data_IF_341046719350
#
_entry.id   IF_341046719350
#
_cell.length_a   1.000
_cell.length_b   1.000
_cell.length_c   1.000
_cell.angle_alpha   90.00
_cell.angle_beta   90.00
_cell.angle_gamma   90.00
#
_symmetry.space_group_name_H-M   'P 1'
#
loop_
_entity.id
_entity.type
_entity.pdbx_description
1 polymer ?
#
# COMPACT_ATOMS: atom_id res chain seq x y z
N UNK A 1 -8.47 -16.47 -7.77
CA UNK A 1 -7.59 -15.59 -7.82
C UNK A 1 -6.28 -16.74 -7.92
N UNK A 2 -5.37 -17.28 -8.18
CA UNK A 2 -4.09 -17.49 -8.57
C UNK A 2 -3.47 -17.04 -8.98
N UNK A 3 -1.88 -16.96 -8.38
CA UNK A 3 -0.46 -16.39 -8.43
C UNK A 3 0.62 -17.32 -8.59
N UNK A 4 0.50 -18.74 -9.38
CA UNK A 4 1.65 -19.52 -8.96
C UNK A 4 2.34 -18.78 -10.53
N UNK A 5 4.11 -19.40 -9.88
CA UNK A 5 4.72 -18.87 -10.83
C UNK A 5 4.76 -16.89 -10.86
N UNK A 6 4.43 -15.93 -9.84
CA UNK A 6 4.26 -14.81 -10.09
C UNK A 6 5.28 -14.65 -9.02
N UNK A 7 6.32 -12.95 -9.10
CA UNK A 7 6.61 -12.50 -8.04
C UNK A 7 6.03 -11.34 -7.38
N UNK A 8 5.89 -11.28 -6.54
CA UNK A 8 5.68 -10.18 -5.74
C UNK A 8 6.23 -9.38 -4.42
N UNK A 9 6.20 -7.91 -5.09
CA UNK A 9 7.09 -6.89 -3.85
C UNK A 9 5.92 -5.96 -2.96
N UNK A 10 5.45 -6.57 -1.87
CA UNK A 10 5.10 -5.75 -0.97
C UNK A 10 5.71 -4.95 0.00
N UNK A 11 5.30 -3.52 -0.10
CA UNK A 11 5.83 -2.54 0.82
C UNK A 11 5.48 -2.02 2.17
N UNK A 12 5.84 -2.39 3.32
CA UNK A 12 5.44 -2.48 4.34
C UNK A 12 4.65 -3.68 4.83
N UNK A 13 5.20 -4.75 4.43
CA UNK A 13 4.60 -6.32 4.71
C UNK A 13 4.67 -6.55 6.21
N UNK A 14 5.24 -5.81 6.95
CA UNK A 14 5.55 -6.49 8.34
C UNK A 14 4.52 -7.23 9.39
N UNK A 15 3.79 -6.16 9.32
CA UNK A 15 2.18 -6.08 9.83
C UNK A 15 0.27 -5.46 9.04
N UNK A 16 -0.17 -5.62 9.80
CA UNK A 16 -1.62 -4.96 9.24
C UNK A 16 -2.17 -5.26 7.87
N UNK A 17 -2.39 -4.41 6.83
CA UNK A 17 -3.00 -4.35 5.50
C UNK A 17 -1.97 -5.51 4.65
N UNK A 18 -0.23 -4.80 4.70
CA UNK A 18 1.01 -5.37 4.33
C UNK A 18 0.83 -6.73 4.38
N UNK A 19 1.16 -7.06 5.61
CA UNK A 19 1.46 -8.37 6.33
C UNK A 19 -0.02 -9.43 5.39
N UNK A 20 -1.35 -8.85 5.84
CA UNK A 20 -2.43 -9.93 5.18
C UNK A 20 -2.33 -10.01 3.37
N UNK A 21 -1.65 -9.13 2.99
CA UNK A 21 -1.94 -8.88 1.80
C UNK A 21 -0.52 -9.67 1.22
N UNK A 22 0.57 -9.78 1.69
CA UNK A 22 2.11 -10.62 1.63
C UNK A 22 1.22 -12.15 1.84
N UNK A 23 1.18 -12.41 2.96
CA UNK A 23 0.33 -14.12 3.19
C UNK A 23 -0.72 -14.57 2.20
N UNK A 24 -1.38 -13.29 1.85
CA UNK A 24 -2.79 -13.86 0.95
C UNK A 24 -2.01 -14.36 -0.57
N UNK A 25 -0.80 -13.47 -1.07
CA UNK A 25 -0.05 -13.84 -2.23
C UNK A 25 0.39 -14.99 -2.41
N UNK A 26 1.20 -15.30 -1.01
CA UNK A 26 1.49 -16.62 -1.06
C UNK A 26 0.89 -17.42 -0.73
N UNK A 27 -0.51 -17.66 -0.01
CA UNK A 27 -1.22 -18.60 -0.01
C UNK A 27 -2.13 -19.24 -1.44
N UNK A 28 -1.74 -18.48 -2.27
CA UNK A 28 -2.36 -18.13 -3.97
C UNK A 28 -0.87 -18.58 -4.48
N UNK A 29 0.39 -18.98 -4.04
CA UNK A 29 1.44 -19.63 -5.27
C UNK A 29 2.73 -18.39 -5.61
N UNK A 30 2.07 -17.11 -5.05
CA UNK A 30 3.31 -16.19 -5.64
C UNK A 30 4.74 -16.52 -4.65
N UNK A 31 5.43 -16.15 -5.24
CA UNK A 31 6.93 -15.54 -4.24
C UNK A 31 6.83 -14.40 -4.08
N UNK A 32 6.91 -14.00 -2.52
CA UNK A 32 6.50 -12.87 -2.24
C UNK A 32 8.26 -12.42 -1.62
N UNK A 33 8.97 -10.81 -1.82
CA UNK A 33 9.58 -9.96 -1.45
C UNK A 33 8.85 -9.22 -0.60
N UNK A 34 8.84 -9.35 0.93
CA UNK A 34 8.46 -8.72 1.99
C UNK A 34 9.53 -7.24 2.36
N UNK A 35 8.86 -6.30 2.31
CA UNK A 35 9.67 -4.98 2.63
C UNK A 35 9.22 -4.79 4.11
N UNK A 36 10.59 -4.00 4.42
CA UNK A 36 9.92 -3.27 6.03
C UNK A 36 10.97 -2.51 6.01
N UNK A 37 10.77 -1.12 7.24
CA UNK A 37 11.90 -0.36 7.35
C UNK A 37 12.35 -0.81 9.13
N UNK A 38 11.96 -0.94 9.92
CA UNK A 38 12.72 -1.65 11.16
C UNK A 38 12.85 -2.88 11.91
N UNK A 39 11.14 -2.71 11.71
CA UNK A 39 10.87 -4.03 12.66
C UNK A 39 11.44 -4.89 12.02
N UNK A 40 12.58 -5.66 11.93
CA UNK A 40 12.91 -7.21 11.58
C UNK A 40 11.86 -8.50 12.57
N UNK A 41 11.85 -8.61 13.33
CA UNK A 41 11.46 -9.36 14.27
C UNK A 41 9.59 -9.62 13.84
N UNK A 42 8.87 -8.34 13.30
CA UNK A 42 7.74 -8.67 13.22
C UNK A 42 7.44 -9.14 11.76
N UNK A 43 8.59 -8.61 10.79
CA UNK A 43 8.90 -9.17 9.60
C UNK A 43 8.93 -10.91 8.70
N UNK A 44 10.13 -11.21 9.83
CA UNK A 44 10.40 -12.16 10.10
C UNK A 44 9.43 -13.19 10.20
N UNK A 45 8.57 -12.69 12.09
CA UNK A 45 7.19 -13.42 12.05
C UNK A 45 5.79 -14.15 11.09
N UNK A 46 6.07 -12.81 9.73
CA UNK A 46 4.87 -12.60 9.01
C UNK A 46 5.84 -13.91 8.16
N UNK A 47 6.69 -13.96 7.75
CA UNK A 47 7.82 -14.99 6.58
C UNK A 47 7.48 -16.27 6.90
N UNK A 48 8.08 -16.25 8.64
CA UNK A 48 7.65 -17.72 8.98
C UNK A 48 6.17 -18.01 8.72
N UNK A 49 5.06 -17.26 8.57
CA UNK A 49 3.46 -17.39 8.15
C UNK A 49 3.46 -17.90 6.93
N UNK A 50 4.43 -17.01 5.91
CA UNK A 50 4.41 -17.33 4.59
C UNK A 50 3.80 -18.86 4.11
N UNK A 51 3.09 -19.37 3.29
CA UNK A 51 3.10 -20.80 2.07
C UNK A 51 4.22 -20.86 1.62
N UNK A 52 4.56 -22.12 1.09
CA UNK A 52 5.65 -22.01 -0.28
C UNK A 52 7.30 -21.81 0.43
N UNK A 53 7.71 -21.52 -0.56
CA UNK A 53 9.52 -20.86 -0.59
C UNK A 53 9.80 -20.09 -1.61
N UNK A 54 10.95 -19.65 -1.04
CA UNK A 54 11.23 -18.60 -2.20
C UNK A 54 11.01 -17.38 -1.98
N UNK A 55 10.42 -16.67 -0.82
CA UNK A 55 10.37 -15.57 -0.07
C UNK A 55 11.38 -15.03 0.82
N UNK A 56 11.71 -13.29 0.68
CA UNK A 56 12.59 -12.56 1.27
C UNK A 56 12.29 -11.58 1.96
N UNK A 57 12.89 -10.73 2.74
CA UNK A 57 12.63 -9.95 3.50
C UNK A 57 13.98 -8.67 2.80
N UNK A 58 13.35 -7.52 2.88
CA UNK A 58 13.94 -6.45 2.21
C UNK A 58 13.97 -5.44 3.26
N UNK A 59 14.97 -5.10 3.67
CA UNK A 59 14.71 -3.71 4.91
C UNK A 59 16.00 -2.37 3.56
N UNK A 60 14.31 -1.48 4.16
CA UNK A 60 14.79 0.08 3.19
C UNK A 60 14.02 1.00 4.20
N UNK A 61 14.19 1.88 3.89
CA UNK A 61 13.35 3.39 4.37
C UNK A 61 12.67 3.82 2.76
N UNK A 62 11.54 3.46 3.25
CA UNK A 62 11.00 4.00 1.87
C UNK A 62 10.77 5.63 1.61
N UNK A 63 11.18 6.52 2.05
CA UNK A 63 11.70 7.75 2.26
C UNK A 63 13.07 8.33 1.09
N UNK A 64 13.61 7.32 0.84
CA UNK A 64 15.06 6.98 1.06
C UNK A 64 14.68 6.33 -0.60
N UNK A 65 15.30 7.33 -1.75
CA UNK A 65 14.73 6.87 -3.16
C UNK A 65 16.07 6.12 -3.61
N UNK A 66 17.49 6.30 -3.00
CA UNK A 66 19.14 4.81 -3.58
C UNK A 66 18.33 3.68 -3.25
N UNK A 67 17.73 3.95 -1.73
CA UNK A 67 17.54 2.56 -0.63
C UNK A 67 16.13 1.72 -1.46
N UNK A 68 15.10 2.69 -2.02
CA UNK A 68 14.04 2.06 -2.74
C UNK A 68 14.86 1.53 -4.61
N UNK A 69 15.28 2.03 -5.23
CA UNK A 69 15.97 1.06 -6.26
C UNK A 69 16.20 0.40 -5.96
N UNK A 70 17.68 0.44 -4.94
CA UNK A 70 17.89 -0.98 -4.53
C UNK A 70 17.50 -2.20 -3.87
N UNK A 71 16.45 -1.76 -3.42
CA UNK A 71 15.13 -2.90 -2.76
C UNK A 71 14.76 -3.45 -4.16
N UNK A 72 13.90 -2.54 -4.87
CA UNK A 72 13.28 -3.28 -6.01
C UNK A 72 14.52 -4.18 -7.15
N UNK A 73 15.61 -3.88 -7.03
CA UNK A 73 16.61 -4.71 -8.13
C UNK A 73 16.69 -6.01 -7.22
N UNK A 74 17.26 -5.75 -5.67
CA UNK A 74 17.05 -6.98 -5.09
C UNK A 74 16.09 -7.92 -4.55
N UNK A 75 14.69 -7.22 -5.14
CA UNK A 75 13.55 -8.33 -5.33
C UNK A 75 13.54 -8.90 -6.30
N UNK A 76 13.91 -7.94 -7.60
CA UNK A 76 14.28 -8.74 -8.98
C UNK A 76 14.79 -9.82 -8.97
N UNK A 77 16.51 -9.64 -8.43
CA UNK A 77 17.58 -9.99 -8.47
C UNK A 77 16.94 -11.75 -7.89
N UNK A 78 16.44 -11.58 -6.26
CA UNK A 78 15.97 -12.68 -5.56
C UNK A 78 15.03 -13.54 -5.97
N UNK A 79 14.33 -13.45 -6.84
CA UNK A 79 13.11 -13.86 -7.25
C UNK A 79 12.93 -14.24 -8.63
N UNK A 80 14.04 -13.30 -9.65
CA UNK A 80 14.44 -13.74 -10.80
C UNK A 80 13.39 -13.21 -11.76
N UNK A 81 12.50 -12.10 -11.67
CA UNK A 81 11.48 -11.30 -12.01
C UNK A 81 10.37 -10.99 -11.21
N UNK A 82 9.63 -9.68 -11.55
CA UNK A 82 8.66 -9.24 -10.52
C UNK A 82 7.61 -8.77 -11.50
N UNK A 83 6.57 -9.52 -11.18
CA UNK A 83 4.97 -9.42 -11.93
C UNK A 83 3.91 -8.22 -11.46
N UNK A 84 4.50 -8.09 -9.97
CA UNK A 84 3.33 -7.38 -8.69
C UNK A 84 3.92 -6.50 -7.89
N UNK A 85 3.95 -5.24 -7.49
CA UNK A 85 4.33 -4.32 -6.93
C UNK A 85 2.76 -3.89 -6.23
N UNK A 86 2.99 -4.12 -4.70
CA UNK A 86 2.10 -3.00 -4.17
C UNK A 86 2.25 -2.30 -3.02
N UNK A 87 2.23 -0.92 -3.81
CA UNK A 87 2.57 0.14 -3.04
C UNK A 87 1.83 0.22 -1.42
N UNK A 88 2.31 -0.22 -0.38
CA UNK A 88 0.90 -0.38 0.95
C UNK A 88 2.03 0.47 1.60
N UNK A 89 3.49 0.58 1.83
CA UNK A 89 4.26 1.22 3.08
C UNK A 89 3.74 2.81 3.16
N UNK A 90 3.26 2.94 4.61
CA UNK A 90 2.93 4.39 4.31
C UNK A 90 2.87 4.83 6.26
N UNK A 91 2.98 5.95 6.50
CA UNK A 91 2.82 7.40 8.07
C UNK A 91 1.58 7.51 8.38
N UNK A 92 0.75 7.30 9.13
CA UNK A 92 -0.30 8.27 9.40
C UNK A 92 0.17 9.21 10.84
N UNK A 93 0.59 10.70 10.49
CA UNK A 93 0.59 11.42 11.31
C UNK A 93 -0.05 12.76 11.47
N UNK A 94 -0.61 13.24 12.95
CA UNK A 94 -1.37 14.09 12.93
C UNK A 94 -0.50 15.28 13.45
N UNK A 95 -0.71 16.84 13.20
CA UNK A 95 -0.47 17.94 13.05
C UNK A 95 -1.57 18.85 13.19
N UNK A 96 -1.71 19.52 14.70
CA UNK A 96 -2.72 20.51 15.10
C UNK A 96 -2.03 21.61 14.28
N UNK A 97 -2.69 22.48 13.36
CA UNK A 97 -1.84 23.60 12.61
C UNK A 97 -2.20 24.55 13.54
N UNK A 98 -2.58 24.64 14.55
CA UNK A 98 -3.00 25.95 15.69
C UNK A 98 -1.57 26.20 16.45
N UNK A 99 -1.00 25.03 17.14
CA UNK A 99 0.14 24.44 17.75
C UNK A 99 1.57 24.78 16.95
N UNK A 100 1.47 24.02 15.63
CA UNK A 100 3.19 24.06 15.03
C UNK A 100 3.75 25.05 14.25
N UNK A 101 4.50 25.35 14.65
CA UNK A 101 5.58 26.25 14.06
C UNK A 101 5.79 25.31 12.42
N UNK A 102 6.15 26.58 11.68
CA UNK A 102 6.05 26.52 10.41
C UNK A 102 7.74 25.78 10.08
N UNK A 103 8.91 25.08 10.66
CA UNK A 103 9.69 24.71 10.77
C UNK A 103 9.05 23.33 11.30
N UNK A 104 8.44 22.93 11.71
CA UNK A 104 7.39 21.39 12.57
C UNK A 104 6.45 21.35 11.61
N UNK A 105 6.18 22.48 10.35
CA UNK A 105 5.01 22.40 9.56
C UNK A 105 5.72 21.51 8.05
N UNK A 106 7.09 21.87 8.03
CA UNK A 106 7.69 21.31 6.71
C UNK A 106 8.28 20.22 6.78
N UNK A 107 8.93 20.07 8.27
CA UNK A 107 9.27 18.64 8.47
C UNK A 107 8.17 17.38 8.35
N UNK A 108 7.37 18.15 9.30
CA UNK A 108 6.02 17.07 9.20
C UNK A 108 5.40 16.68 7.45
N UNK A 109 5.39 17.86 6.12
CA UNK A 109 4.62 17.46 5.35
C UNK A 109 6.17 16.74 4.48
N UNK A 110 7.43 16.62 4.51
CA UNK A 110 8.35 16.57 3.93
C UNK A 110 8.42 14.60 4.03
N UNK A 111 7.99 14.74 5.53
CA UNK A 111 8.46 12.96 6.34
C UNK A 111 6.88 12.35 5.57
N UNK A 112 5.97 12.93 5.89
CA UNK A 112 4.49 12.31 4.87
C UNK A 112 4.28 12.14 3.67
N UNK A 113 4.95 12.79 2.88
CA UNK A 113 5.23 12.88 1.89
C UNK A 113 6.21 12.03 0.69
N UNK A 114 6.65 12.51 1.40
CA UNK A 114 8.66 11.31 1.31
C UNK A 114 7.55 10.28 1.27
N UNK A 115 7.51 9.17 2.63
CA UNK A 115 6.73 7.85 2.63
C UNK A 115 5.62 7.55 2.03
N UNK A 116 4.69 8.33 2.14
CA UNK A 116 3.22 8.06 1.58
C UNK A 116 2.98 8.33 -0.27
N UNK A 117 3.97 8.90 -0.87
CA UNK A 117 3.51 9.56 -2.41
C UNK A 117 5.17 9.15 -2.80
N UNK A 118 6.17 10.09 -2.67
CA UNK A 118 7.18 9.74 -3.54
C UNK A 118 8.03 8.91 -3.06
N UNK A 119 7.86 7.73 -1.97
CA UNK A 119 7.96 6.00 -1.75
C UNK A 119 7.43 5.21 -3.13
N UNK A 120 6.42 5.36 -3.00
CA UNK A 120 5.67 4.81 -3.77
C UNK A 120 5.88 4.90 -5.72
N UNK A 121 6.03 6.45 -5.66
CA UNK A 121 6.45 6.89 -6.90
C UNK A 121 7.51 6.06 -7.32
N UNK A 122 8.82 6.35 -6.56
CA UNK A 122 9.78 5.84 -6.75
C UNK A 122 10.10 4.08 -6.73
N UNK A 123 9.21 3.48 -6.11
CA UNK A 123 8.80 2.05 -6.44
C UNK A 123 8.25 1.75 -7.66
N UNK A 124 7.03 2.71 -8.02
CA UNK A 124 6.43 2.36 -9.21
C UNK A 124 7.89 2.38 -10.27
N UNK A 125 7.98 3.33 -10.43
CA UNK A 125 9.23 3.91 -11.75
C UNK A 125 9.91 2.68 -12.06
N UNK A 126 10.91 2.19 -10.55
CA UNK A 126 11.82 0.97 -10.39
C UNK A 126 11.06 -0.46 -10.69
N UNK A 127 9.89 -0.54 -10.44
CA UNK A 127 8.90 -2.06 -10.86
C UNK A 127 8.82 -2.12 -12.20
N UNK A 128 8.42 -0.84 -12.95
CA UNK A 128 7.74 -0.89 -13.97
C UNK A 128 8.81 -0.77 -15.11
N UNK A 129 10.47 -0.02 -14.81
CA UNK A 129 11.07 -0.53 -15.76
C UNK A 129 11.50 -2.22 -16.13
N UNK A 130 11.72 -2.77 -14.86
CA UNK A 130 11.51 -4.08 -15.02
C UNK A 130 10.55 -4.91 -15.74
N UNK A 131 9.28 -4.52 -15.29
CA UNK A 131 7.96 -5.27 -15.81
C UNK A 131 7.67 -4.83 -17.15
N UNK A 132 8.17 -3.69 -17.65
CA UNK A 132 8.27 -3.42 -18.97
C UNK A 132 9.18 -4.68 -19.89
N UNK A 133 10.56 -4.91 -19.16
CA UNK A 133 11.19 -6.14 -20.28
C UNK A 133 10.94 -7.39 -19.81
N UNK A 134 10.04 -7.62 -18.49
CA UNK A 134 9.22 -9.07 -18.84
C UNK A 134 7.82 -8.92 -18.98
N UNK A 135 7.55 -7.77 -20.28
CA UNK A 135 6.07 -7.94 -20.37
C UNK A 135 4.88 -7.61 -20.42
N UNK A 136 4.96 -6.92 -19.21
CA UNK A 136 3.78 -6.85 -18.30
C UNK A 136 3.77 -6.79 -16.83
N UNK A 137 3.26 -6.29 -15.91
CA UNK A 137 2.87 -6.75 -14.74
C UNK A 137 1.97 -5.97 -14.18
N UNK A 138 1.18 -5.86 -12.56
CA UNK A 138 0.13 -5.41 -11.74
C UNK A 138 1.16 -3.93 -10.39
N UNK A 139 0.28 -2.82 -10.40
CA UNK A 139 0.82 -1.89 -9.57
C UNK A 139 -0.26 -1.67 -8.34
N UNK A 140 -0.59 -2.01 -7.31
CA UNK A 140 -1.85 -2.04 -6.91
C UNK A 140 -1.21 -0.79 -5.74
N UNK A 141 -1.83 0.23 -5.39
CA UNK A 141 -1.40 1.30 -4.52
C UNK A 141 -2.74 1.46 -3.59
N UNK A 142 -2.15 1.47 -2.42
CA UNK A 142 -3.18 1.41 -1.13
C UNK A 142 -3.22 2.85 -0.72
N UNK A 143 -4.26 3.49 -0.84
CA UNK A 143 -4.58 4.67 -0.67
C UNK A 143 -5.33 4.62 0.50
N UNK A 144 -6.49 5.43 0.62
CA UNK A 144 -7.10 6.04 2.07
C UNK A 144 -8.31 6.60 1.48
N UNK A 145 -10.09 6.37 2.30
CA UNK A 145 -11.07 7.12 2.23
C UNK A 145 -10.65 9.18 2.74
N UNK A 146 -9.40 8.82 3.81
CA UNK A 146 -8.84 10.40 3.69
C UNK A 146 -8.45 10.59 2.25
N UNK A 147 -8.06 10.39 1.16
CA UNK A 147 -7.62 11.18 -0.11
C UNK A 147 -8.57 12.09 -0.28
N UNK A 148 -10.46 11.91 -0.38
CA UNK A 148 -11.30 12.48 -1.02
C UNK A 148 -12.58 13.20 0.21
N UNK A 149 -12.00 13.06 1.71
CA UNK A 149 -13.01 13.61 2.86
C UNK A 149 -12.32 14.49 3.41
N UNK A 150 -11.22 14.45 3.06
CA UNK A 150 -10.41 15.42 4.14
C UNK A 150 -9.67 14.97 5.51
N UNK A 151 -8.52 15.55 5.91
CA UNK A 151 -8.25 14.94 6.94
C UNK A 151 -8.29 15.96 7.89
N UNK A 152 -8.68 16.63 8.72
CA UNK A 152 -8.64 18.12 8.89
C UNK A 152 -7.08 18.00 10.42
N UNK A 153 -7.04 16.88 11.15
CA UNK A 153 -5.80 16.78 11.84
C UNK A 153 -4.34 16.29 11.33
N UNK A 154 -4.65 15.50 10.12
CA UNK A 154 -3.88 14.84 9.54
C UNK A 154 -3.83 15.46 8.11
N UNK A 155 -3.45 16.43 7.24
CA UNK A 155 -2.91 17.44 5.76
C UNK A 155 -2.09 16.56 5.33
N UNK A 156 -1.29 16.52 5.81
CA UNK A 156 -0.07 15.53 4.97
C UNK A 156 -0.35 14.39 4.47
N UNK A 157 -1.61 13.80 5.33
CA UNK A 157 -1.50 12.43 4.86
C UNK A 157 -3.09 12.50 4.01
N UNK A 158 -3.77 13.36 4.09
CA UNK A 158 -4.74 13.30 3.32
C UNK A 158 -4.28 13.68 1.80
N UNK A 159 -3.15 14.74 1.95
CA UNK A 159 -2.47 15.52 0.20
C UNK A 159 -2.17 14.46 0.00
N UNK A 160 -1.20 13.37 0.76
CA UNK A 160 -0.49 12.03 0.16
C UNK A 160 -0.77 10.95 -0.86
N UNK A 161 -2.32 10.91 0.11
CA UNK A 161 -2.93 9.97 -0.23
C UNK A 161 -3.99 10.54 -1.51
N UNK A 162 -4.37 11.63 -1.82
CA UNK A 162 -5.00 11.97 -3.12
C UNK A 162 -4.09 11.98 -4.22
N UNK A 163 -2.26 12.50 -3.79
CA UNK A 163 -1.81 12.37 -4.63
C UNK A 163 -1.33 10.98 -5.33
N UNK A 164 -1.10 10.11 -4.75
CA UNK A 164 -1.37 8.58 -5.01
C UNK A 164 -2.02 8.31 -5.73
N UNK A 165 -3.51 8.87 -5.87
CA UNK A 165 -5.08 8.44 -6.66
C UNK A 165 -4.62 8.93 -7.59
N UNK A 166 -3.95 10.14 -7.84
CA UNK A 166 -3.34 10.55 -9.30
C UNK A 166 -2.88 10.37 -10.02
N UNK A 167 -1.30 9.87 -9.10
CA UNK A 167 -0.42 9.13 -10.17
C UNK A 167 -0.50 7.96 -9.98
N UNK A 168 -1.34 6.82 -9.55
CA UNK A 168 -2.12 5.59 -10.10
C UNK A 168 -3.26 5.94 -11.09
N UNK A 169 -3.97 6.56 -11.52
CA UNK A 169 -4.20 7.18 -12.61
C UNK A 169 -3.24 7.24 -13.67
N UNK A 170 -2.93 8.24 -13.29
CA UNK A 170 -1.64 8.72 -14.49
C UNK A 170 -1.05 7.74 -14.78
N UNK A 171 -0.44 6.95 -13.93
CA UNK A 171 0.42 5.51 -14.76
C UNK A 171 -0.57 4.62 -15.19
N UNK A 172 -1.74 4.15 -15.20
CA UNK A 172 -2.76 3.15 -15.33
C UNK A 172 -2.40 3.82 -16.82
N UNK A 173 -3.01 4.86 -17.50
CA UNK A 173 -3.14 5.68 -18.37
C UNK A 173 -1.41 5.21 -19.64
N UNK A 174 -0.26 5.72 -18.98
CA UNK A 174 0.59 5.56 -19.10
C UNK A 174 1.20 4.17 -19.82
N UNK A 175 0.66 3.00 -18.83
CA UNK A 175 1.50 1.88 -18.77
C UNK A 175 0.79 0.62 -19.12
N UNK A 176 -0.69 1.39 -19.66
CA UNK A 176 -1.59 -0.11 -20.13
C UNK A 176 -1.08 -0.55 -21.69
N UNK A 177 -0.23 0.49 -22.40
CA UNK A 177 0.05 0.03 -23.98
C UNK A 177 1.61 -1.02 -23.41
N UNK A 178 1.98 -1.31 -22.22
CA UNK A 178 3.18 -1.96 -21.99
C UNK A 178 2.27 -2.95 -20.95
N UNK A 179 1.24 -3.55 -20.90
CA UNK A 179 0.59 -4.47 -20.29
C UNK A 179 0.72 -4.19 -19.33
N UNK A 180 1.31 -2.87 -18.31
CA UNK A 180 1.45 -3.05 -16.86
C UNK A 180 0.17 -2.02 -16.68
N UNK A 181 -0.94 -2.47 -15.42
CA UNK A 181 -2.30 -2.39 -14.98
C UNK A 181 -1.92 -1.97 -13.71
N UNK A 182 -2.86 -0.75 -13.39
CA UNK A 182 -2.51 -0.38 -12.01
C UNK A 182 -3.93 -0.05 -11.23
N UNK A 183 -3.92 -0.54 -10.09
CA UNK A 183 -5.30 0.10 -9.26
C UNK A 183 -4.53 0.72 -7.93
N UNK A 184 -6.42 0.87 -7.15
CA UNK A 184 -5.75 1.81 -5.96
C UNK A 184 -6.99 1.20 -5.30
N UNK A 185 -6.34 1.06 -4.07
CA UNK A 185 -7.68 0.47 -3.07
C UNK A 185 -7.56 1.52 -2.07
N UNK A 186 -8.79 2.38 -1.91
CA UNK A 186 -9.13 2.69 -0.42
C UNK A 186 -9.99 2.41 0.67
N UNK A 187 -8.87 1.98 1.42
CA UNK A 187 -9.47 1.91 2.68
C UNK A 187 -10.34 2.80 3.94
N UNK A 188 -11.48 2.80 4.37
CA UNK A 188 -11.68 3.47 5.83
C UNK A 188 -10.91 2.73 6.82
N UNK A 189 -11.47 2.65 7.80
CA UNK A 189 -10.54 2.27 9.26
C UNK A 189 -10.81 1.24 8.70
N UNK A 190 -9.42 0.37 9.21
CA UNK A 190 -8.79 -1.35 9.10
C UNK A 190 -8.28 -1.53 10.65
N UNK A 191 -8.92 -3.06 11.30
CA UNK A 191 -8.20 -3.37 12.43
C UNK A 191 -6.54 -3.30 12.63
N UNK A 192 -5.82 -2.46 12.59
CA UNK A 192 -4.07 -2.45 12.61
C UNK A 192 -3.81 -1.94 13.69
N UNK A 193 -2.62 -2.09 14.10
CA UNK A 193 -1.95 -1.86 15.73
C UNK A 193 -2.08 0.15 15.13
N UNK A 194 -2.16 0.78 13.80
CA UNK A 194 -1.97 2.09 13.08
C UNK A 194 -3.42 2.83 13.73
N UNK A 195 -4.53 1.76 14.03
CA UNK A 195 -5.90 2.29 14.03
C UNK A 195 -6.63 2.05 15.48
N UNK A 196 -5.34 1.02 16.27
CA UNK A 196 -5.63 0.43 17.43
C UNK A 196 -5.52 1.98 18.60
N UNK A 197 -4.55 2.77 18.54
CA UNK A 197 -4.26 3.62 19.37
C UNK A 197 -5.66 4.84 19.23
N UNK A 198 -6.10 5.02 17.99
CA UNK A 198 -7.55 6.23 17.76
C UNK A 198 -8.41 5.30 18.32
N UNK A 199 -8.92 4.20 18.10
CA UNK A 199 -10.01 3.38 18.61
C UNK A 199 -10.26 3.27 20.22
N UNK A 200 -9.04 3.35 20.71
CA UNK A 200 -9.05 3.37 21.98
C UNK A 200 -9.71 4.52 22.69
N UNK A 201 -9.53 5.40 22.15
CA UNK A 201 -9.74 7.57 22.54
C UNK A 201 -11.55 6.76 22.73
N UNK A 202 -12.14 8.32 23.65
CA UNK A 202 -13.97 8.18 23.86
C UNK A 202 -14.17 7.99 22.73
N UNK A 203 -13.89 8.40 21.74
CA UNK A 203 -14.89 8.47 20.68
C UNK A 203 -14.28 7.55 19.49
N UNK A 204 -13.81 6.10 19.85
CA UNK A 204 -13.58 4.75 19.44
C UNK A 204 -15.04 4.40 19.01
N UNK A 205 -15.78 4.34 19.18
CA UNK A 205 -17.53 4.08 18.83
C UNK A 205 -18.01 4.44 18.14
N UNK A 206 -18.03 6.06 17.86
CA UNK A 206 -18.17 6.82 16.90
C UNK A 206 -17.56 6.60 15.27
N UNK A 207 -16.19 5.90 15.33
CA UNK A 207 -15.28 6.25 14.40
C UNK A 207 -16.71 3.77 13.50
N UNK A 208 -16.41 3.66 14.30
CA UNK A 208 -17.22 2.24 13.92
C UNK A 208 -18.19 2.23 13.63
N UNK A 209 -18.84 3.46 14.29
CA UNK A 209 -20.36 3.40 14.04
C UNK A 209 -20.37 4.20 12.71
N UNK A 210 -19.08 4.99 12.11
CA UNK A 210 -19.21 5.54 10.61
C UNK A 210 -19.64 4.83 9.73
N UNK A 211 -19.20 3.20 10.01
CA UNK A 211 -19.71 2.17 8.85
C UNK A 211 -21.17 1.64 8.82
N UNK A 212 -21.82 1.77 7.94
CA UNK A 212 -23.44 0.78 8.24
C UNK A 212 -23.17 -0.35 8.20
N UNK A 213 -21.84 -1.32 7.76
CA UNK A 213 -21.72 -2.52 8.13
C UNK A 213 -21.26 -2.49 10.50
N UNK A 214 -21.25 -1.84 10.43
CA UNK A 214 -21.42 -2.14 12.14
C UNK A 214 -20.26 -2.29 12.92
N UNK A 215 -19.14 -2.06 11.85
CA UNK A 215 -17.45 -2.66 12.51
C UNK A 215 -16.63 -1.78 11.41
N UNK A 216 -15.43 -2.08 11.59
CA UNK A 216 -14.55 -1.37 10.87
C UNK A 216 -13.99 -2.57 10.09
N UNK A 217 -13.21 -2.20 8.73
CA UNK A 217 -12.59 -3.57 8.19
C UNK A 217 -11.67 -4.14 8.58
N UNK A 218 -11.04 -5.59 8.33
CA UNK A 218 -10.69 -6.36 8.44
C UNK A 218 -9.66 -6.14 7.67
N UNK A 219 -7.91 -6.02 8.01
CA UNK A 219 -7.06 -5.99 6.66
C UNK A 219 -7.05 -7.14 5.76
N UNK A 220 -7.34 -8.59 6.03
CA UNK A 220 -8.00 -9.44 4.99
C UNK A 220 -8.79 -8.93 4.36
N UNK A 221 -10.04 -8.02 4.28
CA UNK A 221 -10.99 -7.56 3.11
C UNK A 221 -10.50 -6.55 2.51
N UNK A 222 -8.94 -5.59 2.80
CA UNK A 222 -8.41 -4.94 1.84
C UNK A 222 -7.71 -5.93 0.97
N UNK A 223 -6.71 -6.59 2.06
CA UNK A 223 -5.83 -7.74 1.04
C UNK A 223 -6.73 -8.32 -0.23
N UNK A 224 -8.02 -8.78 0.12
CA UNK A 224 -8.72 -9.36 -0.53
C UNK A 224 -8.90 -8.70 -2.27
N UNK A 225 -9.11 -7.20 -1.74
CA UNK A 225 -9.01 -6.30 -2.76
C UNK A 225 -7.96 -5.65 -3.65
N UNK A 226 -7.02 -5.68 -2.99
CA UNK A 226 -5.85 -5.85 -3.74
C UNK A 226 -5.33 -6.70 -4.51
N UNK A 227 -5.60 -8.16 -4.27
CA UNK A 227 -5.13 -8.95 -4.84
C UNK A 227 -6.03 -9.44 -6.38
N UNK A 228 -7.42 -8.72 -5.91
CA UNK A 228 -8.45 -9.09 -7.08
C UNK A 228 -7.81 -8.37 -7.90
N UNK A 229 -7.33 -7.10 -8.10
CA UNK A 229 -6.53 -5.34 -8.80
C UNK A 229 -5.30 -6.51 -8.98
N UNK A 230 -4.38 -6.99 -8.69
CA UNK A 230 -3.28 -7.84 -9.39
C UNK A 230 -3.76 -8.60 -9.71
N UNK A 231 -5.07 -9.14 -9.91
CA UNK A 231 -5.30 -10.85 -10.42
C UNK A 231 -5.53 -10.55 -12.48
N UNK A 232 -5.31 -11.71 -12.82
CA UNK A 232 -5.68 -12.05 -14.30
C UNK A 232 -7.31 -12.10 -14.32
N UNK A 233 -7.31 -11.08 -15.39
CA UNK A 233 -8.92 -10.85 -15.18
C UNK A 233 -9.90 -9.60 -15.33
N UNK A 234 -8.47 -8.82 -14.87
CA UNK A 234 -8.66 -7.11 -13.60
C UNK A 234 -8.20 -6.40 -14.91
N UNK A 235 -8.00 -6.37 -15.88
CA UNK A 235 -7.10 -5.32 -16.94
C UNK A 235 -7.88 -4.22 -17.02
N UNK A 236 -9.21 -4.42 -17.49
CA UNK A 236 -10.22 -3.51 -17.13
C UNK A 236 -10.63 -2.77 -16.64
N UNK A 237 -9.88 -2.85 -15.43
CA UNK A 237 -9.90 -1.94 -13.88
C UNK A 237 -9.10 -1.26 -14.01
N UNK A 238 -7.97 -1.25 -14.92
CA UNK A 238 -6.84 -0.62 -14.34
C UNK A 238 -7.40 1.17 -14.31
N UNK A 239 -6.48 1.88 -13.73
CA UNK A 239 -7.14 3.29 -13.09
C UNK A 239 -8.25 3.65 -11.85
N UNK A 240 -9.10 2.43 -11.80
CA UNK A 240 -9.77 2.07 -10.83
C UNK A 240 -9.37 2.14 -9.12
N UNK A 241 -10.32 2.93 -8.91
CA UNK A 241 -9.97 3.36 -7.27
C UNK A 241 -11.18 2.60 -6.53
N UNK A 242 -10.86 1.12 -5.91
CA UNK A 242 -11.91 0.72 -5.14
C UNK A 242 -11.85 0.65 -3.91
N UNK A 243 -13.12 1.13 -3.07
CA UNK A 243 -13.29 1.78 -1.80
C UNK A 243 -13.57 1.09 -0.78
N UNK A 244 -12.62 0.30 -0.08
CA UNK A 244 -12.90 -0.73 1.26
C UNK A 244 -13.17 -0.19 2.58
N UNK A 245 -14.49 0.66 2.61
CA UNK A 245 -14.56 1.42 3.85
C UNK A 245 -16.24 1.54 4.28
N UNK A 246 -16.85 0.05 3.93
CA UNK A 246 -17.99 -0.26 4.44
C UNK A 246 -19.01 0.49 4.83
N UNK A 247 -19.09 1.22 3.32
CA UNK A 247 -19.97 2.85 3.06
C UNK A 247 -20.05 4.09 4.35
N UNK A 248 -18.46 4.29 4.68
CA UNK A 248 -18.47 5.03 5.62
C UNK A 248 -18.30 6.08 5.36
N UNK A 249 -17.66 6.22 3.85
CA UNK A 249 -17.68 7.44 2.97
C UNK A 249 -18.49 6.97 1.72
N UNK A 250 -19.51 7.61 0.57
CA UNK A 250 -19.84 7.41 -0.35
C UNK A 250 -19.25 8.79 -1.54
N UNK A 251 -18.57 8.42 -2.35
CA UNK A 251 -17.65 9.21 -3.56
C UNK A 251 -19.39 9.93 -4.42
N UNK A 252 -19.69 10.71 -4.88
CA UNK A 252 -20.43 11.94 -6.00
C UNK A 252 -19.70 11.63 -6.87
#
# INVERSE_FOLDING_TARGET
>A
MRFDGKAALVTGGSRGIGREIALGFAARGARVALHYKGNHEAAAATLARMDGDGHTLLPADIADAAAVAQMVDQAVEGMGRLDILVNNAGIYEELLLADASYEEWLAHFSRVLGANLLGAANASFCAAQHMIKNGGGRIVNISSRGAFRGEPTALAYGASKAGLNSLGQSMAKLLAPQKIFVGTVAPGFVETDMAAERLALPDGDEIRRQSPVGRIARPEEVAYVAMFLASEGAEFTTGAIIDVNGASYLRS
#
